data_IF_411712981323
#
_entry.id   IF_411712981323
#
_cell.length_a   1.000
_cell.length_b   1.000
_cell.length_c   1.000
_cell.angle_alpha   90.00
_cell.angle_beta   90.00
_cell.angle_gamma   90.00
#
_symmetry.space_group_name_H-M   'P 1'
#
loop_
_entity.id
_entity.type
_entity.pdbx_description
1 polymer ?
#
# COMPACT_ATOMS: atom_id res chain seq x y z
N UNK A 1 4.59 23.36 -22.73
CA UNK A 1 4.47 23.32 -24.08
C UNK A 1 3.93 23.67 -24.91
N UNK A 2 3.75 23.60 -25.88
CA UNK A 2 2.69 24.22 -27.35
C UNK A 2 1.51 23.36 -27.46
N UNK A 3 0.58 23.48 -27.79
CA UNK A 3 -0.57 22.66 -27.94
C UNK A 3 -1.10 23.23 -29.26
N UNK A 4 -0.96 22.40 -30.76
CA UNK A 4 -0.88 21.36 -31.04
C UNK A 4 0.84 20.71 -30.96
N UNK A 5 1.93 20.20 -30.49
CA UNK A 5 2.43 19.75 -30.58
C UNK A 5 3.56 19.71 -32.26
N UNK A 6 2.36 19.64 -32.81
CA UNK A 6 2.80 19.25 -34.35
C UNK A 6 2.09 20.10 -34.95
N UNK A 7 2.68 20.52 -36.49
CA UNK A 7 1.76 21.28 -37.21
C UNK A 7 0.85 20.68 -38.35
N UNK A 8 -0.10 20.87 -38.93
CA UNK A 8 -0.74 20.08 -39.69
C UNK A 8 -0.37 19.65 -41.11
N UNK A 9 0.89 20.24 -41.26
CA UNK A 9 1.74 20.30 -42.45
C UNK A 9 2.50 19.87 -42.37
N UNK A 10 3.06 19.41 -41.55
CA UNK A 10 4.55 18.61 -41.11
C UNK A 10 4.16 17.04 -41.79
N UNK A 11 4.79 16.13 -42.06
CA UNK A 11 4.15 14.52 -42.41
C UNK A 11 4.91 13.80 -40.78
N UNK A 12 3.97 12.73 -40.83
CA UNK A 12 4.25 12.12 -39.44
C UNK A 12 5.68 11.59 -39.15
N UNK A 13 6.11 11.47 -38.36
CA UNK A 13 7.43 11.03 -38.13
C UNK A 13 7.88 9.47 -37.97
N UNK A 14 8.75 9.29 -38.92
CA UNK A 14 9.45 8.04 -38.92
C UNK A 14 9.90 7.85 -37.65
N UNK A 15 9.63 6.63 -36.72
CA UNK A 15 10.25 6.10 -35.36
C UNK A 15 11.46 5.63 -35.61
N UNK A 16 12.00 4.66 -36.87
CA UNK A 16 12.89 3.80 -37.54
C UNK A 16 14.04 4.91 -37.73
N UNK A 17 13.90 6.01 -37.91
CA UNK A 17 15.13 7.44 -38.61
C UNK A 17 15.23 8.15 -37.83
N UNK A 18 14.31 8.61 -36.50
CA UNK A 18 14.08 9.75 -35.81
C UNK A 18 14.30 9.30 -34.11
N UNK A 19 13.46 8.24 -34.18
CA UNK A 19 13.71 8.03 -32.43
C UNK A 19 14.04 6.65 -32.17
N UNK A 20 14.29 5.57 -32.75
CA UNK A 20 14.53 4.43 -32.46
C UNK A 20 15.79 4.71 -31.94
N UNK A 21 17.29 5.42 -32.21
CA UNK A 21 18.44 5.28 -31.64
C UNK A 21 18.67 6.25 -30.54
N UNK A 22 17.25 7.27 -30.31
CA UNK A 22 17.46 8.29 -29.64
C UNK A 22 17.18 7.40 -27.81
N UNK A 23 18.73 7.69 -27.37
CA UNK A 23 18.34 7.26 -26.28
C UNK A 23 17.04 8.10 -25.31
N UNK A 24 16.13 7.52 -24.57
CA UNK A 24 15.09 8.13 -23.70
C UNK A 24 15.97 9.25 -22.70
N UNK A 25 15.22 10.28 -21.92
CA UNK A 25 15.63 10.70 -21.06
C UNK A 25 14.72 10.39 -20.13
N UNK A 26 16.33 10.24 -18.58
CA UNK A 26 16.21 10.20 -17.55
C UNK A 26 14.06 10.05 -17.30
N UNK A 27 13.74 8.89 -16.52
CA UNK A 27 12.50 9.36 -15.91
C UNK A 27 12.33 9.94 -14.65
N UNK A 28 11.58 10.25 -14.31
CA UNK A 28 11.60 11.13 -12.77
C UNK A 28 11.32 9.63 -11.85
N UNK A 29 12.22 9.44 -10.85
CA UNK A 29 12.15 8.60 -10.22
C UNK A 29 12.91 9.42 -8.43
N UNK A 30 12.03 8.51 -7.58
CA UNK A 30 12.46 9.69 -6.70
C UNK A 30 13.69 8.21 -6.04
N UNK A 31 14.40 9.51 -4.77
CA UNK A 31 15.48 8.33 -3.98
C UNK A 31 14.82 7.38 -3.02
N UNK A 32 14.91 6.72 -3.25
CA UNK A 32 14.80 5.31 -2.31
C UNK A 32 15.68 5.18 -1.25
N UNK A 33 15.02 4.84 0.24
CA UNK A 33 16.03 4.67 0.89
C UNK A 33 16.52 3.07 0.62
N UNK A 34 17.74 2.66 0.45
CA UNK A 34 18.20 1.17 0.17
C UNK A 34 17.90 -0.04 1.54
N UNK A 35 17.21 0.30 2.50
CA UNK A 35 17.59 -0.09 4.07
C UNK A 35 15.73 -0.28 4.36
N UNK A 36 15.45 1.24 4.18
CA UNK A 36 13.63 1.35 4.51
C UNK A 36 12.76 0.39 3.11
N UNK A 37 13.32 0.79 1.91
CA UNK A 37 12.70 0.63 1.45
C UNK A 37 13.30 -0.30 0.69
N UNK A 38 13.91 -1.04 0.98
CA UNK A 38 14.62 -2.61 0.69
C UNK A 38 12.95 -3.73 -0.19
N UNK A 39 12.08 -3.51 0.24
CA UNK A 39 10.63 -4.78 -0.06
C UNK A 39 10.42 -3.91 -1.54
N UNK A 40 10.22 -2.69 -1.86
CA UNK A 40 9.91 -1.85 -2.93
C UNK A 40 10.79 -1.80 -3.78
N UNK A 41 12.21 -1.70 -3.95
CA UNK A 41 13.41 -0.67 -4.48
C UNK A 41 13.45 -1.72 -5.64
N UNK A 42 13.57 -2.77 -5.30
CA UNK A 42 13.36 -4.23 -7.15
C UNK A 42 12.53 -3.69 -8.05
N UNK A 43 11.63 -3.38 -8.02
CA UNK A 43 10.23 -3.42 -8.52
C UNK A 43 8.97 -2.29 -9.05
N UNK A 44 9.29 -1.25 -7.67
CA UNK A 44 8.74 -0.03 -8.24
C UNK A 44 8.47 0.29 -9.44
N UNK A 45 9.22 0.83 -9.72
CA UNK A 45 9.46 1.71 -11.27
C UNK A 45 9.71 0.60 -12.36
N UNK A 46 9.48 -0.62 -12.29
CA UNK A 46 8.94 -1.59 -13.59
C UNK A 46 7.37 -1.31 -14.29
N UNK A 47 8.09 -1.32 -15.42
CA UNK A 47 6.62 -1.02 -16.37
C UNK A 47 4.98 -1.59 -16.42
N UNK A 48 5.53 -3.39 -15.21
CA UNK A 48 4.65 -4.25 -14.84
C UNK A 48 4.96 -5.10 -13.78
N UNK A 49 5.07 -4.02 -12.58
CA UNK A 49 5.58 -4.57 -11.32
C UNK A 49 4.61 -6.45 -10.82
N UNK A 50 5.23 -7.24 -10.53
CA UNK A 50 4.61 -8.56 -10.36
C UNK A 50 3.86 -9.30 -10.99
N UNK A 51 4.19 -8.92 -12.29
CA UNK A 51 3.52 -9.85 -13.30
C UNK A 51 4.09 -11.07 -13.50
N UNK A 52 5.52 -11.70 -12.96
CA UNK A 52 5.78 -12.80 -13.04
C UNK A 52 5.15 -13.32 -11.49
N UNK A 53 4.43 -13.16 -10.64
CA UNK A 53 4.14 -13.67 -9.81
C UNK A 53 2.57 -14.45 -10.02
N UNK A 54 2.80 -15.81 -9.93
CA UNK A 54 1.59 -16.71 -10.72
C UNK A 54 0.67 -16.95 -9.70
N UNK A 55 -0.02 -15.77 -8.42
CA UNK A 55 -0.89 -15.79 -7.32
C UNK A 55 -2.02 -14.87 -7.43
N UNK A 56 -2.17 -14.21 -8.13
CA UNK A 56 -3.03 -13.61 -8.59
C UNK A 56 -4.08 -12.98 -9.87
N UNK A 57 -5.04 -13.95 -10.24
CA UNK A 57 -6.04 -13.24 -10.84
C UNK A 57 -7.11 -14.22 -11.58
N UNK A 58 -7.75 -14.59 -10.41
CA UNK A 58 -9.16 -15.01 -10.91
C UNK A 58 -10.32 -14.70 -10.47
N UNK A 59 -11.23 -13.90 -10.50
CA UNK A 59 -12.75 -13.88 -9.99
C UNK A 59 -13.71 -13.05 -11.69
N UNK A 60 -14.20 -14.27 -11.20
CA UNK A 60 -15.55 -13.78 -12.24
C UNK A 60 -16.65 -14.40 -11.56
N UNK A 61 -17.20 -13.00 -10.74
CA UNK A 61 -19.01 -13.84 -10.33
C UNK A 61 -19.41 -12.21 -9.50
N UNK A 62 -20.78 -12.10 -9.82
CA UNK A 62 -21.85 -11.02 -9.70
C UNK A 62 -22.05 -11.53 -7.90
N UNK A 63 -22.14 -10.46 -7.33
CA UNK A 63 -21.98 -10.48 -6.09
C UNK A 63 -22.73 -9.67 -4.64
N UNK A 64 -23.86 -9.98 -4.16
CA UNK A 64 -24.83 -8.61 -3.56
C UNK A 64 -23.59 -7.91 -2.53
N UNK A 65 -23.72 -6.71 -3.15
CA UNK A 65 -22.75 -5.57 -1.76
C UNK A 65 -23.67 -5.73 -0.22
N UNK A 66 -22.34 -6.18 0.41
CA UNK A 66 -22.89 -6.03 1.47
C UNK A 66 -23.23 -4.80 2.19
N UNK A 67 -24.05 -4.53 3.01
CA UNK A 67 -24.88 -3.60 3.43
C UNK A 67 -24.30 -3.07 4.78
N UNK A 68 -23.14 -3.83 5.76
CA UNK A 68 -22.84 -3.36 7.23
C UNK A 68 -21.74 -4.39 7.17
N UNK A 69 -20.34 -2.98 7.78
CA UNK A 69 -19.16 -3.32 8.45
C UNK A 69 -18.89 -2.85 9.58
N UNK A 70 -18.64 -4.00 10.29
CA UNK A 70 -18.43 -3.23 11.81
C UNK A 70 -17.57 -1.86 11.71
N UNK A 71 -17.39 -0.69 12.61
CA UNK A 71 -17.13 0.24 12.75
C UNK A 71 -15.35 -0.36 13.05
N UNK A 72 -14.55 -0.15 11.86
CA UNK A 72 -13.14 -0.16 12.25
C UNK A 72 -12.61 0.71 12.71
N UNK A 73 -12.39 0.58 14.44
CA UNK A 73 -11.25 1.53 15.49
C UNK A 73 -10.38 0.94 15.13
N UNK A 74 -9.48 1.35 14.35
CA UNK A 74 -8.24 0.78 14.56
C UNK A 74 -6.97 2.31 15.06
N UNK A 75 -5.70 2.51 15.61
CA UNK A 75 -5.32 3.27 16.08
C UNK A 75 -3.72 3.09 15.51
N UNK A 76 -3.41 4.23 14.63
CA UNK A 76 -2.05 4.11 13.81
C UNK A 76 -1.64 4.21 15.07
N UNK A 77 -0.23 3.61 15.30
CA UNK A 77 0.99 3.73 16.08
C UNK A 77 1.73 4.85 15.32
N UNK A 78 2.13 6.16 15.59
CA UNK A 78 3.22 6.72 14.99
C UNK A 78 4.70 6.79 15.66
N UNK A 79 4.61 5.61 16.10
CA UNK A 79 5.89 5.69 17.24
C UNK A 79 6.34 3.75 16.61
N UNK A 80 7.25 3.53 16.50
CA UNK A 80 7.76 2.06 15.90
C UNK A 80 8.76 1.41 16.87
N UNK A 81 8.63 2.14 17.98
CA UNK A 81 9.67 1.98 19.19
C UNK A 81 8.81 1.26 20.40
N UNK A 82 7.45 1.61 20.67
CA UNK A 82 6.28 1.19 20.87
C UNK A 82 5.62 -0.18 21.10
N UNK A 83 5.52 -1.47 21.53
CA UNK A 83 5.15 -2.54 21.51
C UNK A 83 3.71 -2.75 20.87
N UNK A 84 3.97 -3.30 20.03
CA UNK A 84 2.61 -3.61 18.94
C UNK A 84 1.61 -3.61 19.66
N UNK A 85 1.41 -4.28 20.60
CA UNK A 85 0.01 -4.05 22.15
C UNK A 85 0.48 -3.14 23.01
N UNK A 86 0.05 -1.73 23.22
CA UNK A 86 -0.07 -0.82 24.17
C UNK A 86 -1.48 -0.87 24.05
N UNK A 87 -1.51 0.37 25.54
CA UNK A 87 -2.88 1.05 25.79
C UNK A 87 -2.60 2.12 25.67
N UNK A 88 -3.42 2.53 24.01
CA UNK A 88 -3.23 3.71 23.67
C UNK A 88 -4.08 4.68 24.58
N UNK A 89 -3.58 5.95 24.73
CA UNK A 89 -4.28 6.96 25.41
C UNK A 89 -6.11 7.17 25.10
N UNK A 90 -6.23 7.24 23.83
CA UNK A 90 -6.91 7.44 22.90
C UNK A 90 -8.49 6.05 23.06
N UNK A 91 -7.55 5.04 23.98
CA UNK A 91 -9.00 4.59 24.27
C UNK A 91 -9.28 4.75 25.84
N UNK A 92 -10.65 4.46 26.07
CA UNK A 92 -11.32 4.68 27.86
C UNK A 92 -10.66 3.95 28.39
N UNK A 93 -10.31 4.37 29.81
CA UNK A 93 -9.78 3.37 30.56
C UNK A 93 -10.74 2.33 31.55
N UNK A 94 -10.65 0.56 31.22
CA UNK A 94 -11.76 0.10 31.83
C UNK A 94 -11.89 0.40 33.24
N UNK A 95 -13.02 0.22 33.84
CA UNK A 95 -13.11 0.36 34.96
C UNK A 95 -13.86 -1.27 35.26
N UNK A 96 -12.72 -1.85 36.38
CA UNK A 96 -13.45 -2.90 37.31
C UNK A 96 -14.37 -2.69 37.93
N UNK A 97 -15.49 -3.31 37.95
CA UNK A 97 -17.06 -3.68 38.96
C UNK A 97 -17.30 -4.99 39.14
N UNK A 98 -17.13 -5.37 40.08
CA UNK A 98 -18.01 -6.68 40.47
C UNK A 98 -17.32 -7.88 40.51
N UNK A 99 -16.49 -7.92 40.99
CA UNK A 99 -15.05 -8.89 41.26
C UNK A 99 -16.21 -9.68 42.79
N UNK A 100 -17.06 -10.55 42.23
CA UNK A 100 -17.07 -11.35 43.37
C UNK A 100 -15.94 -12.80 43.74
N UNK A 101 -15.29 -12.32 44.51
CA UNK A 101 -14.34 -13.33 45.30
C UNK A 101 -14.42 -14.82 45.52
N UNK A 102 -14.09 -15.67 44.18
CA UNK A 102 -14.44 -17.18 44.30
C UNK A 102 -13.40 -17.60 45.48
N UNK A 103 -13.46 -18.06 46.45
CA UNK A 103 -13.08 -18.77 47.39
C UNK A 103 -12.44 -19.69 47.07
N UNK A 104 -11.56 -20.42 46.67
CA UNK A 104 -10.69 -21.34 46.18
C UNK A 104 -10.46 -22.00 47.85
N UNK A 105 -11.29 -23.36 47.91
CA UNK A 105 -10.73 -24.31 48.81
C UNK A 105 -9.67 -24.96 48.40
N UNK A 106 -7.94 -24.80 48.88
CA UNK A 106 -7.01 -25.81 48.70
C UNK A 106 -7.22 -26.65 49.75
N UNK A 107 -7.86 -27.87 49.90
CA UNK A 107 -7.93 -29.26 50.79
C UNK A 107 -6.56 -29.44 50.80
N UNK A 108 -5.90 -29.33 52.09
CA UNK A 108 -4.48 -29.80 52.68
C UNK A 108 -4.59 -31.71 52.76
#
# INVERSE_FOLDING_TARGET
>A
MRFPPFDDEEPPLDYADNILDVEPLEPIQMDLDPEEDATVLEWFYDHKPLATTSRRSFISSFERSRYHTPSVVFIKTEDPDLPAFYFDPLINPIAISGLEKVRVWIML
#
